data_IF_438647956677
#
_entry.id   IF_438647956677
#
_cell.length_a   1.000
_cell.length_b   1.000
_cell.length_c   1.000
_cell.angle_alpha   90.00
_cell.angle_beta   90.00
_cell.angle_gamma   90.00
#
_symmetry.space_group_name_H-M   'P 1'
#
loop_
_entity.id
_entity.type
_entity.pdbx_description
1 polymer ?
#
# COMPACT_ATOMS: atom_id res chain seq x y z
N UNK A 1 -8.88 -10.69 7.82
CA UNK A 1 -9.68 -9.44 6.74
C UNK A 1 -10.53 -9.18 7.55
N UNK A 2 -10.92 -7.89 7.84
CA UNK A 2 -11.68 -6.74 8.39
C UNK A 2 -12.69 -6.43 7.66
N UNK A 3 -14.28 -7.19 7.55
CA UNK A 3 -15.32 -6.76 6.89
C UNK A 3 -16.45 -6.45 7.80
N UNK A 4 -17.39 -4.98 7.59
CA UNK A 4 -18.16 -4.95 8.37
C UNK A 4 -19.49 -4.73 7.29
N UNK A 5 -20.55 -5.76 6.89
CA UNK A 5 -21.95 -5.74 6.32
C UNK A 5 -22.67 -4.24 6.83
N UNK A 6 -23.09 -4.37 8.13
CA UNK A 6 -23.64 -3.18 8.91
C UNK A 6 -23.12 -1.47 8.25
N UNK A 7 -22.01 -1.95 8.10
CA UNK A 7 -21.31 -0.57 7.70
C UNK A 7 -21.52 -0.12 6.22
N UNK A 8 -21.33 -1.44 5.17
CA UNK A 8 -21.72 -1.28 3.75
C UNK A 8 -23.09 -1.01 2.98
N UNK A 9 -24.23 -1.19 4.35
CA UNK A 9 -25.49 -1.82 4.36
C UNK A 9 -26.27 0.06 4.41
N UNK A 10 -25.40 0.37 5.15
CA UNK A 10 -25.60 2.32 6.07
C UNK A 10 -25.12 2.74 5.09
N UNK A 11 -24.27 2.79 3.81
CA UNK A 11 -24.32 3.17 2.79
C UNK A 11 -25.81 4.03 1.49
N UNK A 12 -26.47 3.13 1.95
CA UNK A 12 -28.01 3.00 0.74
C UNK A 12 -27.44 2.88 -0.32
N UNK A 13 -26.37 2.91 -0.82
CA UNK A 13 -25.93 2.32 -2.34
C UNK A 13 -25.54 0.60 -2.66
N UNK A 14 -25.47 0.38 -1.47
CA UNK A 14 -24.56 -1.07 -1.60
C UNK A 14 -26.04 -1.92 -0.83
N UNK A 15 -26.20 -3.65 -2.03
CA UNK A 15 -27.18 -4.23 -1.44
C UNK A 15 -26.17 -5.52 -1.53
N UNK A 16 -27.21 -6.92 -0.59
CA UNK A 16 -26.74 -7.80 -0.80
C UNK A 16 -26.05 -8.79 -2.29
N UNK A 17 -26.80 -8.01 -3.24
CA UNK A 17 -26.67 -8.78 -4.66
C UNK A 17 -25.66 -7.39 -5.79
N UNK A 18 -24.90 -6.67 -4.65
CA UNK A 18 -24.38 -6.00 -4.85
C UNK A 18 -22.89 -6.68 -4.96
N UNK A 19 -22.85 -7.51 -4.17
CA UNK A 19 -21.28 -8.56 -3.55
C UNK A 19 -21.88 -9.82 -3.82
N UNK A 20 -22.51 -9.96 -3.48
CA UNK A 20 -23.22 -11.84 -3.55
C UNK A 20 -23.60 -11.84 -5.11
N UNK A 21 -23.20 -13.00 -5.36
CA UNK A 21 -24.03 -13.77 -7.15
C UNK A 21 -24.76 -15.41 -6.29
N UNK A 22 -25.72 -15.88 -6.79
CA UNK A 22 -26.68 -16.74 -6.53
C UNK A 22 -24.98 -18.08 -7.26
N UNK A 23 -24.61 -19.06 -6.43
CA UNK A 23 -24.02 -20.24 -6.19
C UNK A 23 -24.96 -20.90 -7.37
N UNK A 24 -24.01 -21.84 -7.70
CA UNK A 24 -24.52 -23.35 -8.36
C UNK A 24 -25.38 -23.78 -7.87
N UNK A 25 -26.63 -23.83 -8.26
CA UNK A 25 -27.88 -24.39 -7.21
C UNK A 25 -28.88 -23.40 -6.37
N UNK A 26 -28.33 -22.14 -6.58
CA UNK A 26 -29.67 -20.98 -6.41
C UNK A 26 -29.69 -21.05 -4.73
N UNK A 27 -29.04 -21.98 -3.47
CA UNK A 27 -29.50 -22.31 -2.14
C UNK A 27 -28.28 -21.14 -1.35
N UNK A 28 -27.11 -20.85 -1.70
CA UNK A 28 -26.07 -20.26 -1.30
C UNK A 28 -25.51 -18.81 -2.34
N UNK A 29 -25.34 -17.95 -1.40
CA UNK A 29 -24.94 -16.28 -2.04
C UNK A 29 -23.35 -16.79 -1.96
N UNK A 30 -23.04 -16.78 -2.84
CA UNK A 30 -21.01 -16.36 -2.88
C UNK A 30 -20.65 -15.48 -3.23
N UNK A 31 -19.33 -15.12 -3.07
CA UNK A 31 -18.25 -13.76 -3.31
C UNK A 31 -17.52 -14.78 -3.94
N UNK A 32 -16.33 -14.61 -4.68
CA UNK A 32 -14.99 -15.29 -4.60
C UNK A 32 -14.11 -14.93 -3.89
N UNK A 33 -13.75 -15.77 -3.67
CA UNK A 33 -12.55 -15.98 -1.76
C UNK A 33 -11.66 -16.42 -2.78
N UNK A 34 -10.49 -16.35 -1.57
CA UNK A 34 -9.11 -16.47 -1.14
C UNK A 34 -8.90 -14.76 -2.07
N UNK A 35 -7.28 -14.76 -3.12
CA UNK A 35 -6.93 -13.59 -3.93
C UNK A 35 -8.56 -12.75 -4.50
N UNK A 36 -9.07 -13.90 -5.96
CA UNK A 36 -10.22 -13.08 -6.15
C UNK A 36 -11.08 -12.13 -5.42
N UNK A 37 -11.11 -12.38 -4.35
CA UNK A 37 -12.05 -11.62 -3.08
C UNK A 37 -11.73 -10.01 -3.58
N UNK A 38 -10.53 -9.61 -3.82
CA UNK A 38 -9.90 -8.23 -4.20
C UNK A 38 -11.00 -7.64 -5.58
N UNK A 39 -11.00 -8.10 -5.96
CA UNK A 39 -12.06 -7.77 -6.82
C UNK A 39 -13.55 -7.33 -7.21
N UNK A 40 -13.70 -7.85 -5.96
CA UNK A 40 -14.98 -7.30 -5.19
C UNK A 40 -14.86 -6.15 -4.92
N UNK A 41 -13.86 -6.10 -3.70
CA UNK A 41 -13.64 -4.98 -3.01
C UNK A 41 -13.15 -3.59 -3.74
N UNK A 42 -12.23 -4.30 -4.25
CA UNK A 42 -12.21 -2.80 -5.54
C UNK A 42 -12.85 -2.39 -6.52
N UNK A 43 -13.96 -2.73 -6.58
CA UNK A 43 -15.07 -2.35 -7.50
C UNK A 43 -15.42 -0.67 -6.69
N UNK A 44 -15.48 -0.40 -5.56
CA UNK A 44 -15.53 0.62 -4.94
C UNK A 44 -14.40 0.93 -4.15
N UNK A 45 -13.25 0.50 -3.73
CA UNK A 45 -12.57 0.47 -3.17
C UNK A 45 -11.05 0.69 -3.86
N UNK A 46 -11.35 1.51 -5.23
CA UNK A 46 -10.52 2.18 -6.24
C UNK A 46 -9.03 2.80 -5.69
N UNK A 47 -8.01 3.05 -6.06
CA UNK A 47 -6.72 3.71 -6.13
C UNK A 47 -7.51 5.27 -5.66
N UNK A 48 -7.17 6.25 -4.48
CA UNK A 48 -7.74 7.38 -4.11
C UNK A 48 -9.35 7.12 -3.74
N UNK A 49 -10.05 5.98 -3.41
CA UNK A 49 -11.32 6.45 -3.04
C UNK A 49 -11.04 6.84 -1.53
N UNK A 50 -12.11 7.73 -1.50
CA UNK A 50 -12.40 8.45 -0.13
C UNK A 50 -13.78 8.11 0.46
N UNK A 51 -13.36 8.07 1.80
CA UNK A 51 -14.94 7.98 2.28
C UNK A 51 -14.62 9.22 4.12
N UNK A 52 -15.45 9.99 3.61
CA UNK A 52 -15.15 11.55 4.85
C UNK A 52 -13.63 12.18 5.25
N UNK A 53 -13.56 11.83 3.67
CA UNK A 53 -11.94 12.50 3.57
C UNK A 53 -10.78 11.61 4.11
N UNK A 54 -10.89 10.48 4.24
CA UNK A 54 -10.00 9.12 4.62
C UNK A 54 -9.81 8.32 3.51
N UNK A 55 -8.83 8.29 2.78
CA UNK A 55 -8.57 7.24 1.77
C UNK A 55 -8.46 5.60 2.51
N UNK A 56 -10.18 5.19 2.05
CA UNK A 56 -10.46 4.00 2.28
C UNK A 56 -9.64 3.12 1.34
N UNK A 57 -9.09 3.47 0.40
CA UNK A 57 -8.11 2.37 -0.62
C UNK A 57 -6.89 1.42 -0.13
N UNK A 58 -6.42 2.17 1.26
CA UNK A 58 -5.42 1.36 2.28
C UNK A 58 -5.62 0.26 2.15
N UNK A 59 -4.79 -0.85 2.51
CA UNK A 59 -4.75 -2.37 2.51
C UNK A 59 -4.51 -2.20 3.95
N UNK A 60 -4.81 -1.55 4.86
CA UNK A 60 -4.75 -1.46 6.03
C UNK A 60 -6.29 -1.33 6.54
N UNK A 61 -7.13 -0.66 5.92
CA UNK A 61 -8.05 -0.91 5.72
C UNK A 61 -9.42 -2.24 5.92
N UNK A 62 -8.85 -2.97 5.24
CA UNK A 62 -9.30 -4.45 5.08
C UNK A 62 -8.55 -5.42 5.98
N UNK A 63 -7.06 -5.31 6.08
CA UNK A 63 -6.33 -5.89 6.43
C UNK A 63 -5.91 -5.96 8.12
N UNK A 64 -6.00 -6.76 9.18
CA UNK A 64 -4.94 -5.94 9.86
C UNK A 64 -3.38 -6.39 9.55
N UNK A 65 -3.08 -5.28 9.23
CA UNK A 65 -1.05 -5.31 9.14
C UNK A 65 -0.84 -5.95 10.02
N UNK A 66 0.61 -6.76 9.61
CA UNK A 66 0.96 -7.69 10.88
C UNK A 66 2.07 -6.07 11.62
N UNK A 67 2.09 -6.87 12.98
CA UNK A 67 3.05 -5.80 13.64
C UNK A 67 4.24 -5.74 12.29
N UNK A 68 4.52 -4.78 12.63
CA UNK A 68 5.83 -4.17 11.50
C UNK A 68 6.96 -5.34 11.57
N UNK A 69 6.83 -6.34 10.26
CA UNK A 69 7.57 -7.47 10.19
C UNK A 69 8.97 -6.55 9.41
N UNK A 70 10.25 -6.54 10.69
CA UNK A 70 11.49 -6.43 9.93
C UNK A 70 11.70 -7.26 8.53
N UNK A 71 11.44 -5.96 7.29
CA UNK A 71 11.65 -6.45 6.06
C UNK A 71 13.37 -7.05 6.52
N UNK A 72 13.78 -8.18 5.98
CA UNK A 72 15.19 -8.46 6.75
C UNK A 72 16.27 -7.61 6.34
N UNK A 73 16.95 -6.94 7.13
CA UNK A 73 18.10 -6.21 7.66
C UNK A 73 18.65 -6.16 6.08
N UNK A 74 19.17 -7.65 5.54
CA UNK A 74 19.81 -7.23 4.37
C UNK A 74 18.66 -6.50 3.08
N UNK A 75 18.02 -6.07 3.23
CA UNK A 75 16.74 -5.29 2.02
C UNK A 75 17.27 -3.88 2.02
N UNK A 76 17.76 -3.74 1.11
CA UNK A 76 18.64 -2.53 0.74
C UNK A 76 17.90 -1.09 1.10
N UNK A 77 16.74 -0.95 1.32
CA UNK A 77 16.46 0.36 1.75
C UNK A 77 16.38 0.90 3.27
N UNK A 78 16.70 -0.82 4.25
CA UNK A 78 16.84 -0.64 5.40
C UNK A 78 18.48 -0.57 5.80
N UNK A 79 19.29 -0.91 4.82
CA UNK A 79 20.76 -0.20 4.31
C UNK A 79 21.11 1.17 4.26
N UNK A 80 19.89 2.01 4.04
CA UNK A 80 20.09 3.11 3.42
C UNK A 80 19.50 4.04 4.07
N UNK A 81 18.90 3.23 5.87
CA UNK A 81 18.00 4.08 6.84
C UNK A 81 16.94 4.37 6.75
N UNK A 82 15.83 3.35 5.93
CA UNK A 82 14.10 3.38 5.67
C UNK A 82 13.66 2.56 6.87
N UNK A 83 12.59 3.70 7.48
CA UNK A 83 11.46 2.85 8.85
C UNK A 83 10.40 2.96 8.64
N UNK A 84 9.53 2.22 7.93
CA UNK A 84 7.85 2.91 7.90
C UNK A 84 7.40 3.59 8.98
N UNK A 85 7.71 3.06 10.86
CA UNK A 85 7.35 3.82 11.82
C UNK A 85 7.35 5.57 11.38
N UNK A 86 8.45 5.70 11.09
CA UNK A 86 8.53 6.85 10.45
C UNK A 86 7.77 7.93 9.44
N UNK A 87 6.96 6.50 8.51
CA UNK A 87 6.33 7.55 7.47
C UNK A 87 4.97 6.59 7.36
N UNK A 88 4.73 6.54 8.66
CA UNK A 88 3.23 5.72 9.16
C UNK A 88 1.96 7.00 9.05
N UNK A 89 2.14 8.48 8.71
CA UNK A 89 1.34 9.06 8.10
C UNK A 89 0.92 9.54 6.50
N UNK A 90 1.70 8.74 6.37
CA UNK A 90 0.79 8.15 4.34
C UNK A 90 0.49 6.77 4.57
N UNK A 91 -0.30 6.48 3.50
CA UNK A 91 -1.05 5.05 3.40
C UNK A 91 -0.22 3.92 2.72
N UNK A 92 -0.44 3.13 2.71
CA UNK A 92 0.70 1.89 2.00
C UNK A 92 0.26 2.30 1.00
N UNK A 93 -0.26 2.67 0.11
CA UNK A 93 -1.05 2.89 -1.12
C UNK A 93 -0.19 4.40 -1.70
N UNK A 94 0.16 5.00 -0.60
CA UNK A 94 1.28 5.99 -1.55
C UNK A 94 2.59 5.56 -2.35
N UNK A 95 3.20 4.04 -1.29
CA UNK A 95 4.62 3.63 -1.93
C UNK A 95 4.53 2.61 -2.37
N UNK A 96 3.44 1.15 -1.87
CA UNK A 96 3.02 0.12 -2.55
C UNK A 96 1.69 0.05 -3.46
N UNK A 97 2.14 -0.32 -5.08
CA UNK A 97 0.88 -0.64 -5.75
C UNK A 97 0.67 -2.26 -5.75
N UNK A 98 -0.48 -2.45 -6.08
CA UNK A 98 -1.22 -4.00 -6.46
C UNK A 98 -1.07 -4.05 -7.33
N UNK A 99 -0.30 -5.15 -8.27
CA UNK A 99 -0.25 -5.79 -9.35
C UNK A 99 -0.80 -6.68 -8.93
N UNK A 100 -2.67 -7.34 -10.01
CA UNK A 100 -2.94 -8.08 -10.11
C UNK A 100 -2.59 -9.17 -11.09
N UNK A 101 -2.99 -10.41 -10.54
CA UNK A 101 -2.45 -11.63 -11.60
C UNK A 101 -0.81 -12.36 -10.97
N UNK A 102 -0.15 -11.16 -10.00
CA UNK A 102 1.33 -11.88 -9.71
C UNK A 102 0.95 -12.94 -8.63
N UNK A 103 2.44 -13.50 -8.70
CA UNK A 103 2.22 -14.45 -7.42
C UNK A 103 2.31 -14.05 -5.72
N UNK A 104 1.63 -14.62 -4.89
CA UNK A 104 1.47 -13.33 -3.87
C UNK A 104 2.56 -12.53 -3.22
N UNK A 105 3.58 -13.24 -3.12
CA UNK A 105 4.74 -12.47 -2.77
C UNK A 105 5.62 -11.28 -3.89
N UNK A 106 4.76 -10.89 -4.75
CA UNK A 106 5.07 -10.35 -5.97
C UNK A 106 3.99 -9.38 -6.12
N UNK A 107 2.89 -9.40 -5.21
CA UNK A 107 1.60 -8.80 -5.41
C UNK A 107 1.57 -7.15 -5.15
N UNK A 108 2.24 -6.78 -4.32
CA UNK A 108 2.70 -5.99 -3.35
C UNK A 108 4.03 -5.29 -4.32
N UNK A 109 4.03 -3.85 -5.20
CA UNK A 109 5.34 -3.51 -5.31
C UNK A 109 6.09 -3.15 -4.22
N UNK A 110 7.60 -3.17 -4.14
CA UNK A 110 8.45 -2.06 -3.30
C UNK A 110 9.21 -1.32 -3.72
N UNK A 111 8.90 0.36 -3.28
CA UNK A 111 9.78 1.00 -3.76
C UNK A 111 11.50 0.64 -4.24
N UNK A 112 11.99 1.68 -4.82
CA UNK A 112 13.03 1.95 -5.32
C UNK A 112 13.51 2.32 -4.13
N UNK A 113 14.79 1.69 -2.98
CA UNK A 113 15.46 2.66 -2.30
C UNK A 113 16.90 3.19 -2.61
N UNK A 114 16.32 3.99 -3.71
CA UNK A 114 17.52 5.77 -4.21
C UNK A 114 16.34 6.86 -3.98
N UNK A 115 17.37 7.66 -3.46
CA UNK A 115 16.16 9.15 -3.38
C UNK A 115 17.16 9.66 -4.61
N UNK A 116 18.47 8.98 -5.57
CA UNK A 116 18.86 9.68 -6.66
C UNK A 116 19.29 8.81 -7.98
N UNK A 117 19.00 9.13 -8.95
CA UNK A 117 19.19 8.11 -9.73
C UNK A 117 18.33 7.14 -9.83
N UNK A 118 17.25 7.25 -9.42
CA UNK A 118 15.75 6.36 -9.54
C UNK A 118 15.19 5.69 -11.10
N UNK A 119 15.52 4.43 -11.59
CA UNK A 119 15.04 4.15 -12.76
C UNK A 119 13.46 4.70 -13.40
N UNK A 120 12.76 5.03 -12.59
CA UNK A 120 11.68 6.01 -12.85
C UNK A 120 10.61 4.65 -12.73
N UNK A 121 11.31 3.46 -12.47
CA UNK A 121 9.99 2.01 -13.36
C UNK A 121 9.25 1.91 -12.13
N UNK A 122 9.50 2.66 -10.83
CA UNK A 122 8.70 2.31 -9.35
C UNK A 122 8.52 3.72 -8.62
N UNK A 123 8.29 3.78 -7.87
CA UNK A 123 7.92 5.00 -6.73
C UNK A 123 9.41 4.81 -5.83
N UNK A 124 10.41 5.83 -5.73
CA UNK A 124 11.52 5.99 -4.85
C UNK A 124 11.53 6.71 -3.69
N UNK A 125 12.68 6.91 -3.07
CA UNK A 125 12.37 8.39 -2.48
C UNK A 125 12.41 9.93 -2.60
N UNK A 126 12.90 9.52 -3.63
CA UNK A 126 12.44 11.17 -4.26
C UNK A 126 11.45 11.09 -5.26
N UNK A 127 10.38 9.91 -5.05
CA UNK A 127 9.22 10.76 -5.53
C UNK A 127 8.39 11.34 -4.06
N UNK A 128 9.03 11.45 -3.14
CA UNK A 128 8.28 12.52 -2.05
C UNK A 128 9.85 13.45 -1.34
N UNK A 129 11.06 13.11 -1.25
CA UNK A 129 11.88 13.36 -0.61
C UNK A 129 12.43 14.67 -1.86
N UNK A 130 11.62 15.21 -2.69
CA UNK A 130 11.88 16.01 -3.72
C UNK A 130 12.19 17.22 -3.49
N UNK A 131 12.52 18.21 -2.12
CA UNK A 131 12.33 19.52 -1.62
C UNK A 131 11.15 20.04 -1.40
N UNK A 132 9.99 19.45 -2.37
CA UNK A 132 8.49 19.82 -2.02
C UNK A 132 7.30 19.58 -1.07
N UNK A 133 7.31 18.04 -1.03
CA UNK A 133 6.95 17.46 -0.74
C UNK A 133 7.21 16.95 0.89
N UNK A 134 8.82 16.66 0.83
CA UNK A 134 9.25 16.12 1.84
C UNK A 134 10.91 16.69 1.88
N UNK A 135 11.55 16.66 2.74
CA UNK A 135 12.76 17.15 2.68
C UNK A 135 13.46 16.50 1.75
N UNK A 136 14.57 16.84 1.00
CA UNK A 136 15.60 16.41 -0.29
C UNK A 136 15.23 17.43 -1.43
N UNK A 137 15.73 17.21 -2.46
CA UNK A 137 16.02 17.50 -3.99
C UNK A 137 17.24 17.54 -3.91
N UNK A 138 17.76 18.38 -5.17
CA UNK A 138 19.11 18.14 -5.99
C UNK A 138 20.30 19.42 -5.18
N UNK A 139 20.16 19.21 -3.84
CA UNK A 139 21.19 20.20 -3.40
C UNK A 139 21.72 19.57 -2.64
N UNK A 140 21.81 18.30 -2.57
CA UNK A 140 22.19 17.04 -1.55
C UNK A 140 22.66 17.73 0.07
N UNK A 141 21.83 18.04 0.61
CA UNK A 141 21.99 18.97 1.80
C UNK A 141 21.61 18.36 3.31
N UNK A 142 20.73 16.80 2.32
CA UNK A 142 20.50 16.57 3.52
C UNK A 142 20.61 14.84 3.73
N UNK A 143 21.99 14.54 3.00
CA UNK A 143 22.62 12.85 3.08
C UNK A 143 22.27 12.00 4.03
N UNK A 144 22.64 13.22 5.19
CA UNK A 144 22.60 12.11 6.57
C UNK A 144 21.23 11.57 7.59
N UNK A 145 20.19 11.87 7.21
CA UNK A 145 19.21 11.89 7.35
C UNK A 145 18.61 10.55 6.75
N UNK A 146 19.47 10.15 5.46
CA UNK A 146 18.84 8.73 5.27
C UNK A 146 20.37 7.67 5.46
N UNK A 147 21.80 8.24 5.07
CA UNK A 147 23.01 7.96 5.26
C UNK A 147 23.11 7.37 6.83
N UNK A 148 22.51 6.93 7.58
CA UNK A 148 22.98 6.72 9.22
C UNK A 148 24.25 5.83 9.52
N UNK A 149 24.93 5.12 8.63
CA UNK A 149 25.32 3.95 8.65
C UNK A 149 26.69 4.43 8.53
N UNK A 150 28.05 3.99 9.54
CA UNK A 150 29.53 4.51 9.26
C UNK A 150 30.08 4.15 8.73
N UNK A 151 29.82 3.54 6.99
CA UNK A 151 30.01 2.90 6.24
C UNK A 151 30.35 3.59 4.95
N UNK A 152 29.46 4.83 5.07
CA UNK A 152 29.06 5.60 4.07
C UNK A 152 30.22 6.89 3.27
N UNK A 153 30.33 6.38 2.22
CA UNK A 153 31.74 7.03 1.99
C UNK A 153 31.29 7.78 0.94
N UNK A 154 31.39 8.75 0.08
CA UNK A 154 31.62 9.47 -0.98
C UNK A 154 32.24 8.88 -2.33
#
# INVERSE_FOLDING_TARGET
MKFDHSRHLKLGSVSCATCHRPSRGGVALSIPSGFNAHATCYRCHTPRAESGGRDISSCGTCHQLGGYSRTPEFAQAFRVGFSHAKHQKVTCNNCHQVRAGMPQRRQVTAPEPLNHHATGRALSCMSCHDGKRAFGGDDFSVCKRCHTRTAWHF
#
